data_IF_318552227977
#
_entry.id   IF_318552227977
#
_cell.length_a   1.000
_cell.length_b   1.000
_cell.length_c   1.000
_cell.angle_alpha   90.00
_cell.angle_beta   90.00
_cell.angle_gamma   90.00
#
_symmetry.space_group_name_H-M   'P 1'
#
loop_
_entity.id
_entity.type
_entity.pdbx_description
1 polymer ?
#
# COMPACT_ATOMS: atom_id res chain seq x y z
N UNK A 1 23.22 -17.43 8.06
CA UNK A 1 22.37 -18.80 7.90
C UNK A 1 21.40 -19.01 6.85
N UNK A 2 21.89 -19.49 5.67
CA UNK A 2 21.20 -19.23 4.31
C UNK A 2 20.18 -20.50 4.47
N UNK A 3 18.68 -19.66 4.33
CA UNK A 3 17.51 -19.89 4.19
C UNK A 3 17.29 -20.94 3.14
N UNK A 4 17.07 -22.03 3.47
CA UNK A 4 16.63 -23.58 2.60
C UNK A 4 15.32 -23.46 2.29
N UNK A 5 15.14 -23.27 0.45
CA UNK A 5 14.40 -23.19 -0.28
C UNK A 5 13.36 -24.43 0.61
N UNK A 6 12.49 -24.25 0.39
CA UNK A 6 10.93 -24.82 0.97
C UNK A 6 10.64 -26.35 0.28
N UNK A 7 11.41 -26.56 -0.99
CA UNK A 7 11.41 -27.66 -1.93
C UNK A 7 12.68 -28.46 -0.78
N UNK A 8 13.66 -27.60 -0.69
CA UNK A 8 14.83 -28.00 -0.37
C UNK A 8 14.53 -28.92 1.36
N UNK A 9 13.92 -28.14 1.73
CA UNK A 9 13.00 -28.86 3.18
C UNK A 9 12.21 -29.96 3.21
N UNK A 10 11.71 -30.08 2.13
CA UNK A 10 10.64 -30.88 1.71
C UNK A 10 12.06 -32.65 1.72
N UNK A 11 12.75 -32.54 0.47
CA UNK A 11 13.47 -33.56 0.05
C UNK A 11 14.40 -33.72 1.08
N UNK A 12 15.26 -33.03 2.31
CA UNK A 12 15.48 -33.14 3.75
C UNK A 12 14.32 -33.85 4.52
N UNK A 13 13.18 -33.64 4.67
CA UNK A 13 13.06 -34.50 5.46
C UNK A 13 12.14 -35.97 4.78
N UNK A 14 12.32 -36.00 3.78
CA UNK A 14 12.44 -37.41 3.03
C UNK A 14 13.55 -38.30 3.23
N UNK A 15 14.36 -37.51 3.18
CA UNK A 15 15.73 -38.15 3.53
C UNK A 15 16.20 -38.61 4.63
N UNK A 16 15.65 -37.76 5.89
CA UNK A 16 16.01 -38.78 7.11
C UNK A 16 14.52 -38.94 7.27
N UNK A 17 14.04 -39.89 6.83
CA UNK A 17 12.08 -40.78 6.98
C UNK A 17 11.64 -40.21 7.83
N UNK A 18 11.18 -38.92 8.10
CA UNK A 18 10.14 -38.48 8.31
C UNK A 18 8.93 -37.85 7.55
N UNK A 19 9.26 -37.64 6.34
CA UNK A 19 8.38 -38.29 5.55
C UNK A 19 7.89 -39.47 4.01
N UNK A 20 6.80 -39.83 4.38
CA UNK A 20 6.57 -40.59 2.71
C UNK A 20 6.60 -40.08 1.28
N UNK A 21 7.21 -41.48 0.47
CA UNK A 21 7.21 -40.67 -0.54
C UNK A 21 6.01 -39.66 -1.29
N UNK A 22 4.63 -40.39 -0.67
CA UNK A 22 3.41 -39.64 -1.04
C UNK A 22 3.18 -38.87 -0.51
N UNK A 23 3.36 -38.33 0.56
CA UNK A 23 3.28 -37.08 1.64
C UNK A 23 4.23 -36.33 1.08
N UNK A 24 5.20 -36.55 0.75
CA UNK A 24 6.08 -35.33 -0.06
C UNK A 24 5.73 -34.92 -1.48
N UNK A 25 5.51 -35.72 -2.16
CA UNK A 25 4.56 -35.35 -3.65
C UNK A 25 3.33 -34.65 -3.34
N UNK A 26 2.58 -35.12 -2.63
CA UNK A 26 1.65 -34.34 -2.20
C UNK A 26 2.21 -32.99 -1.73
N UNK A 27 2.75 -32.76 -0.78
CA UNK A 27 3.48 -31.24 -0.02
C UNK A 27 4.00 -30.60 -1.60
N UNK A 28 4.48 -31.20 -2.07
CA UNK A 28 5.30 -30.58 -3.40
C UNK A 28 4.08 -29.69 -4.30
N UNK A 29 3.31 -30.83 -4.54
CA UNK A 29 1.54 -30.11 -5.29
C UNK A 29 1.26 -28.99 -5.06
N UNK A 30 1.10 -29.31 -3.24
CA UNK A 30 0.64 -27.61 -2.48
C UNK A 30 1.21 -26.83 -2.62
N UNK A 31 2.64 -27.14 -2.70
CA UNK A 31 3.93 -25.92 -2.15
C UNK A 31 3.17 -24.81 -4.10
N UNK A 32 3.21 -26.30 -5.07
CA UNK A 32 3.17 -25.57 -6.19
C UNK A 32 2.15 -25.07 -6.71
N UNK A 33 0.88 -25.16 -5.99
CA UNK A 33 -0.29 -24.85 -6.48
C UNK A 33 -0.31 -23.41 -5.66
N UNK A 34 -0.03 -23.21 -4.43
CA UNK A 34 0.41 -21.87 -4.03
C UNK A 34 1.23 -20.72 -4.36
N UNK A 35 2.50 -21.45 -5.17
CA UNK A 35 3.64 -20.55 -5.96
C UNK A 35 2.49 -19.95 -6.87
N UNK A 36 1.78 -20.56 -7.54
CA UNK A 36 0.96 -20.66 -8.97
C UNK A 36 0.08 -19.07 -8.46
N UNK A 37 -0.45 -19.54 -7.34
CA UNK A 37 -1.65 -18.36 -6.93
C UNK A 37 -1.11 -16.90 -6.66
N UNK A 38 0.29 -17.09 -5.88
CA UNK A 38 1.04 -16.14 -5.65
C UNK A 38 1.80 -15.30 -6.81
N UNK A 39 2.08 -16.02 -7.58
CA UNK A 39 3.43 -15.69 -8.94
C UNK A 39 2.28 -13.83 -9.20
N UNK A 40 0.89 -14.24 -9.94
CA UNK A 40 0.71 -12.57 -10.06
C UNK A 40 1.10 -11.54 -9.31
N UNK A 41 0.49 -11.53 -8.36
CA UNK A 41 1.18 -11.12 -7.08
C UNK A 41 1.86 -10.29 -6.62
N UNK A 42 3.25 -11.36 -6.84
CA UNK A 42 4.46 -10.71 -6.87
C UNK A 42 5.37 -10.59 -7.85
N UNK A 43 4.72 -10.83 -9.04
CA UNK A 43 4.85 -9.67 -10.60
C UNK A 43 4.68 -8.40 -10.45
N UNK A 44 3.63 -8.39 -9.77
CA UNK A 44 3.05 -6.77 -10.29
C UNK A 44 3.66 -5.86 -8.90
N UNK A 45 4.90 -6.04 -7.88
CA UNK A 45 5.07 -5.51 -6.30
C UNK A 45 7.00 -5.39 -6.74
N UNK A 46 7.89 -6.08 -7.68
CA UNK A 46 9.22 -6.62 -8.15
C UNK A 46 9.74 -5.39 -7.80
N UNK A 47 10.38 -4.51 -6.64
CA UNK A 47 11.15 -3.22 -7.05
C UNK A 47 11.97 -3.23 -7.50
N UNK A 48 12.81 -4.42 -8.53
CA UNK A 48 13.31 -4.16 -9.77
C UNK A 48 12.38 -3.57 -10.65
N UNK A 49 11.35 -4.12 -10.33
CA UNK A 49 10.22 -3.52 -12.07
C UNK A 49 9.98 -2.10 -12.26
N UNK A 50 9.82 -1.74 -10.43
CA UNK A 50 9.68 -0.28 -10.59
C UNK A 50 11.09 0.40 -11.06
N UNK A 51 12.20 0.08 -10.38
CA UNK A 51 13.36 0.79 -11.12
C UNK A 51 13.57 0.77 -12.66
N UNK A 52 13.36 0.04 -13.16
CA UNK A 52 13.03 -0.22 -14.90
C UNK A 52 12.66 1.03 -14.92
N UNK A 53 10.75 0.95 -14.85
CA UNK A 53 10.31 1.66 -15.30
C UNK A 53 10.65 2.90 -15.71
N UNK A 54 10.99 3.50 -13.57
CA UNK A 54 11.81 4.68 -13.74
C UNK A 54 12.67 5.11 -14.53
N UNK A 55 13.49 3.98 -14.96
CA UNK A 55 14.37 4.27 -15.63
C UNK A 55 14.07 4.69 -16.93
N UNK A 56 12.89 3.65 -17.67
CA UNK A 56 12.31 3.94 -19.12
C UNK A 56 11.92 5.56 -19.10
N UNK A 57 10.51 5.75 -18.30
CA UNK A 57 10.07 7.33 -18.16
C UNK A 57 11.15 7.97 -17.84
N UNK A 58 12.05 8.16 -17.53
CA UNK A 58 13.40 8.92 -16.88
C UNK A 58 14.33 9.19 -18.61
N UNK A 59 14.46 7.98 -18.86
CA UNK A 59 15.57 7.99 -20.31
C UNK A 59 14.40 8.55 -21.45
N UNK A 60 13.08 8.29 -21.51
CA UNK A 60 12.04 9.03 -22.67
C UNK A 60 12.00 10.50 -22.13
N UNK A 61 11.69 11.05 -21.34
CA UNK A 61 11.70 12.37 -20.78
C UNK A 61 13.03 13.17 -21.48
N UNK A 62 14.11 12.65 -21.15
CA UNK A 62 15.51 12.88 -21.57
C UNK A 62 15.41 13.11 -22.69
N UNK A 63 15.38 11.94 -23.40
CA UNK A 63 15.41 11.52 -25.04
C UNK A 63 14.61 12.70 -25.36
N UNK A 64 13.19 12.91 -25.29
CA UNK A 64 12.13 14.13 -25.65
C UNK A 64 12.26 15.57 -25.15
N UNK A 65 13.15 15.84 -24.21
CA UNK A 65 13.57 17.33 -23.75
C UNK A 65 15.07 17.48 -24.59
N UNK A 66 15.67 16.23 -25.35
CA UNK A 66 17.10 16.55 -25.61
C UNK A 66 16.36 16.60 -27.46
N UNK A 67 15.74 15.86 -27.72
CA UNK A 67 14.96 16.00 -29.46
C UNK A 67 14.91 17.57 -29.31
N UNK A 68 14.33 18.08 -28.18
CA UNK A 68 12.77 19.55 -28.59
C UNK A 68 14.45 20.73 -28.42
N UNK A 69 15.44 20.12 -27.77
CA UNK A 69 16.65 21.30 -27.68
C UNK A 69 17.35 21.28 -28.95
N UNK A 70 17.60 19.67 -29.92
CA UNK A 70 18.29 19.71 -30.82
C UNK A 70 17.81 20.12 -32.05
N UNK A 71 16.58 19.95 -31.84
CA UNK A 71 15.40 20.90 -33.14
C UNK A 71 15.02 22.48 -32.76
N UNK A 72 15.44 22.72 -31.76
CA UNK A 72 15.67 24.40 -31.53
C UNK A 72 17.04 24.76 -31.70
N UNK A 73 18.00 24.06 -31.52
CA UNK A 73 19.47 24.51 -31.90
C UNK A 73 19.48 24.51 -33.41
N UNK A 74 18.95 23.31 -33.81
CA UNK A 74 19.50 23.60 -35.48
C UNK A 74 18.39 24.06 -36.31
N UNK A 75 17.17 24.31 -35.93
CA UNK A 75 16.32 25.49 -36.69
C UNK A 75 16.67 26.55 -36.73
N UNK A 76 17.66 27.00 -36.03
CA UNK A 76 18.18 28.25 -35.62
C UNK A 76 19.64 28.34 -37.28
N UNK A 77 20.23 27.15 -36.83
CA UNK A 77 21.47 26.96 -37.72
C UNK A 77 20.90 27.10 -38.86
N UNK A 78 19.97 26.63 -39.42
CA UNK A 78 19.43 26.13 -40.91
C UNK A 78 18.95 27.60 -41.55
N UNK A 79 18.72 28.91 -41.08
CA UNK A 79 18.32 30.06 -41.44
C UNK A 79 19.30 30.74 -41.99
N UNK A 80 20.67 30.53 -41.78
CA UNK A 80 21.85 31.33 -42.63
C UNK A 80 23.21 31.05 -43.76
N UNK A 81 21.90 30.13 -44.40
CA UNK A 81 23.21 29.68 -45.90
C UNK A 81 23.03 30.98 -46.46
N UNK A 82 23.56 32.04 -46.54
CA UNK A 82 23.50 33.22 -47.44
C UNK A 82 24.56 32.70 -48.80
N UNK A 83 23.53 32.39 -49.44
CA UNK A 83 23.80 32.30 -50.77
C UNK A 83 24.50 33.36 -51.48
N UNK A 84 25.82 33.72 -51.65
CA UNK A 84 26.33 34.72 -52.77
C UNK A 84 25.83 34.77 -54.01
N UNK A 85 25.61 35.87 -54.38
CA UNK A 85 25.02 36.12 -55.41
C UNK A 85 25.85 35.99 -56.57
N UNK A 86 25.13 35.58 -58.13
CA UNK A 86 26.46 34.86 -58.95
C UNK A 86 27.27 36.17 -59.24
N UNK A 87 28.19 36.42 -59.52
CA UNK A 87 29.25 37.13 -60.15
C UNK A 87 28.31 37.19 -61.71
N UNK A 88 28.12 38.85 -62.03
CA UNK A 88 27.73 39.45 -63.36
C UNK A 88 28.44 40.17 -63.69
N UNK A 89 29.19 39.88 -65.00
CA UNK A 89 30.14 40.09 -65.81
C UNK A 89 29.60 41.69 -65.76
N UNK A 90 30.89 42.30 -65.86
CA UNK A 90 30.92 44.10 -66.27
C UNK A 90 30.32 44.45 -67.82
N UNK A 91 29.57 44.76 -68.01
CA UNK A 91 28.93 45.75 -69.21
C UNK A 91 28.40 46.51 -69.05
N UNK A 92 29.75 47.40 -69.45
CA UNK A 92 29.43 49.09 -69.27
C UNK A 92 28.24 49.42 -69.78
N UNK A 93 27.14 50.29 -69.87
CA UNK A 93 26.78 50.74 -71.38
C UNK A 93 25.50 51.69 -70.06
N UNK A 94 25.77 53.38 -70.08
CA UNK A 94 24.61 54.21 -69.85
C UNK A 94 24.17 54.24 -68.80
N UNK A 95 23.54 55.57 -68.49
CA UNK A 95 22.43 55.78 -67.31
C UNK A 95 20.94 56.35 -68.34
N UNK A 96 19.96 56.24 -68.05
CA UNK A 96 19.31 57.61 -67.57
C UNK A 96 18.82 57.36 -66.07
N UNK A 97 17.89 58.13 -65.98
CA UNK A 97 17.57 59.23 -64.23
C UNK A 97 16.41 58.11 -64.33
N UNK A 98 16.24 58.32 -62.69
CA UNK A 98 14.98 58.78 -61.67
C UNK A 98 14.18 57.25 -62.01
N UNK A 99 14.84 56.69 -61.53
CA UNK A 99 13.63 55.26 -60.60
C UNK A 99 14.18 55.64 -59.03
N UNK A 100 13.39 55.93 -58.09
CA UNK A 100 13.42 55.66 -56.48
C UNK A 100 13.07 54.26 -56.41
N UNK A 101 14.28 53.58 -55.59
CA UNK A 101 14.20 51.98 -55.50
C UNK A 101 13.03 52.29 -53.86
N UNK A 102 11.87 51.81 -54.05
CA UNK A 102 10.92 51.73 -53.04
C UNK A 102 10.94 50.77 -52.19
N UNK A 103 11.91 50.82 -51.33
CA UNK A 103 12.40 50.60 -49.68
C UNK A 103 11.82 49.92 -48.97
N UNK A 104 10.20 50.04 -49.45
CA UNK A 104 8.68 49.66 -48.21
C UNK A 104 8.65 48.30 -48.75
N UNK A 105 8.97 47.82 -50.23
CA UNK A 105 8.94 46.65 -50.88
C UNK A 105 9.72 45.40 -50.08
N UNK A 106 10.70 46.03 -49.76
CA UNK A 106 11.86 44.96 -49.08
C UNK A 106 11.78 44.56 -47.85
N UNK A 107 11.03 45.50 -47.06
CA UNK A 107 10.37 45.35 -45.54
C UNK A 107 9.64 44.76 -45.64
N UNK A 108 8.50 44.21 -46.64
CA UNK A 108 7.47 43.55 -46.34
C UNK A 108 7.50 42.22 -46.42
N UNK A 109 8.64 41.56 -47.08
CA UNK A 109 8.94 40.16 -47.64
C UNK A 109 9.53 39.33 -46.04
N UNK A 110 10.57 40.30 -45.28
CA UNK A 110 10.98 39.76 -44.11
C UNK A 110 10.51 39.38 -42.94
N UNK A 111 8.88 40.01 -42.86
CA UNK A 111 7.91 39.53 -41.84
C UNK A 111 6.96 38.41 -41.74
N UNK A 112 6.82 37.71 -42.84
CA UNK A 112 5.62 36.61 -43.05
C UNK A 112 6.40 35.30 -42.86
N UNK A 113 7.81 35.04 -42.85
CA UNK A 113 8.24 33.74 -42.45
C UNK A 113 8.65 33.57 -41.07
N UNK A 114 8.41 34.06 -40.16
CA UNK A 114 9.18 34.70 -38.70
C UNK A 114 8.52 33.69 -38.04
N UNK A 115 6.80 33.75 -38.09
CA UNK A 115 5.79 33.47 -37.41
C UNK A 115 5.02 32.02 -37.40
N UNK A 116 5.39 31.36 -38.37
CA UNK A 116 5.07 29.70 -38.50
C UNK A 116 5.59 28.71 -37.63
N UNK A 117 6.76 28.72 -37.19
CA UNK A 117 7.24 27.55 -36.65
C UNK A 117 6.83 28.05 -34.91
N UNK A 118 6.57 29.06 -34.60
CA UNK A 118 6.82 29.59 -33.20
C UNK A 118 5.43 28.51 -32.75
N UNK A 119 4.12 28.66 -33.01
CA UNK A 119 2.95 28.30 -32.25
C UNK A 119 3.17 26.06 -32.40
N UNK A 120 3.45 25.70 -33.25
CA UNK A 120 3.98 24.39 -33.72
C UNK A 120 4.98 23.59 -32.60
N UNK A 121 5.64 24.83 -32.14
CA UNK A 121 6.74 23.92 -30.81
C UNK A 121 6.52 24.19 -29.66
N UNK A 122 5.76 25.32 -29.73
CA UNK A 122 5.05 25.70 -28.35
C UNK A 122 3.90 24.50 -28.17
N UNK A 123 3.15 23.71 -28.73
CA UNK A 123 2.33 22.76 -29.15
C UNK A 123 2.74 21.65 -28.84
N UNK A 124 3.90 21.18 -29.39
CA UNK A 124 4.86 20.11 -29.00
C UNK A 124 5.47 19.84 -27.51
N UNK A 125 5.60 21.11 -27.17
CA UNK A 125 6.22 21.72 -25.68
C UNK A 125 5.09 20.84 -24.61
N UNK A 126 3.83 22.04 -24.87
CA UNK A 126 2.99 22.05 -24.35
C UNK A 126 2.48 20.46 -24.20
N UNK A 127 2.35 19.58 -24.98
CA UNK A 127 1.74 18.25 -25.22
C UNK A 127 2.89 17.10 -24.46
N UNK A 128 4.43 17.58 -24.42
CA UNK A 128 5.32 16.32 -23.72
C UNK A 128 4.92 17.23 -22.27
N UNK A 129 5.23 18.48 -21.90
CA UNK A 129 4.76 18.25 -20.47
C UNK A 129 3.29 17.77 -20.16
N UNK A 130 2.42 17.68 -20.55
CA UNK A 130 1.56 17.26 -20.16
C UNK A 130 0.97 15.45 -19.74
N UNK A 131 1.89 15.15 -21.03
CA UNK A 131 2.03 13.68 -20.81
C UNK A 131 2.87 12.97 -19.53
N UNK A 132 3.95 13.93 -19.33
CA UNK A 132 4.92 14.00 -18.15
C UNK A 132 3.97 14.17 -17.20
N UNK A 133 2.98 15.23 -16.88
CA UNK A 133 2.19 15.36 -15.56
C UNK A 133 1.15 14.20 -15.62
N UNK A 134 0.99 13.71 -16.75
CA UNK A 134 -0.13 12.08 -16.48
C UNK A 134 0.35 11.13 -16.40
N UNK A 135 1.68 11.00 -16.67
CA UNK A 135 2.39 9.69 -15.83
C UNK A 135 2.85 10.10 -14.77
N UNK A 136 3.06 11.14 -14.07
CA UNK A 136 3.20 11.03 -12.48
C UNK A 136 2.17 11.02 -11.59
N UNK A 137 0.75 11.40 -12.45
CA UNK A 137 -0.35 11.25 -11.53
C UNK A 137 -0.49 10.09 -11.56
N UNK A 138 -0.47 9.19 -12.82
CA UNK A 138 -0.56 7.28 -12.47
C UNK A 138 0.54 6.78 -11.53
N UNK A 139 1.36 7.56 -11.70
CA UNK A 139 1.84 6.50 -11.03
C UNK A 139 2.01 6.87 -9.43
N UNK A 140 1.40 8.12 -8.78
CA UNK A 140 1.37 8.35 -7.16
C UNK A 140 0.36 7.73 -7.39
N UNK A 141 -1.04 7.71 -8.11
CA UNK A 141 -1.96 7.10 -7.86
C UNK A 141 -1.67 5.29 -7.62
N UNK A 142 -0.87 4.92 -8.38
CA UNK A 142 -0.98 3.32 -8.05
C UNK A 142 0.09 3.45 -7.22
N UNK A 143 0.70 4.08 -6.31
CA UNK A 143 1.70 4.14 -5.08
C UNK A 143 0.37 4.34 -4.02
N UNK A 144 -0.31 5.04 -3.96
CA UNK A 144 -1.51 4.62 -3.15
C UNK A 144 -2.27 4.43 -3.10
N UNK A 145 -2.85 3.13 -4.08
CA UNK A 145 -3.42 2.28 -4.47
C UNK A 145 -2.92 1.20 -3.61
N UNK A 146 -1.71 0.88 -4.33
CA UNK A 146 -0.87 -0.04 -3.33
C UNK A 146 -0.55 -0.34 -1.96
N UNK A 147 -0.72 1.24 -1.14
CA UNK A 147 -0.57 1.35 -0.17
C UNK A 147 -1.86 1.31 0.76
N UNK A 148 -2.82 1.12 0.14
CA UNK A 148 -4.34 1.15 0.64
C UNK A 148 -4.33 -0.38 1.00
N UNK A 149 -4.06 -0.87 -0.25
CA UNK A 149 -3.98 -2.68 0.12
C UNK A 149 -3.20 -3.34 1.08
N UNK A 150 -1.82 -2.42 1.09
CA UNK A 150 -1.29 -2.98 2.41
C UNK A 150 -2.18 -2.90 3.52
N UNK A 151 -2.78 -2.06 3.24
CA UNK A 151 -3.84 -1.49 4.87
C UNK A 151 -4.61 -2.35 4.95
N UNK A 152 -5.29 -2.85 4.33
CA UNK A 152 -6.23 -4.20 4.02
C UNK A 152 -5.86 -5.46 3.74
N UNK A 153 -4.76 -5.84 3.33
CA UNK A 153 -3.84 -6.89 3.86
C UNK A 153 -3.88 -6.85 5.55
N UNK A 154 -3.15 -6.02 6.12
CA UNK A 154 -2.83 -5.96 7.36
C UNK A 154 -4.27 -5.89 8.28
N UNK A 155 -5.46 -5.38 7.40
CA UNK A 155 -6.68 -5.87 8.71
C UNK A 155 -7.43 -7.06 8.53
N UNK A 156 -6.88 -7.66 7.24
CA UNK A 156 -7.20 -9.28 6.83
C UNK A 156 -6.52 -10.44 8.49
N UNK A 157 -5.15 -10.09 8.36
CA UNK A 157 -4.32 -10.43 9.51
C UNK A 157 -5.34 -10.20 10.56
N UNK A 158 -5.46 -9.38 11.19
CA UNK A 158 -6.19 -8.79 12.54
C UNK A 158 -7.59 -9.77 12.38
N UNK A 159 -8.17 -9.38 11.07
CA UNK A 159 -9.93 -10.14 11.08
C UNK A 159 -9.51 -12.07 11.78
N UNK A 160 -8.19 -12.10 10.90
CA UNK A 160 -7.94 -13.76 10.93
C UNK A 160 -7.65 -14.33 12.18
N UNK A 161 -6.69 -13.44 13.32
CA UNK A 161 -6.70 -13.81 14.99
C UNK A 161 -8.18 -13.66 15.73
N UNK A 162 -9.11 -12.52 15.42
CA UNK A 162 -9.90 -12.25 16.08
C UNK A 162 -11.18 -13.46 15.39
N UNK A 163 -11.09 -13.95 14.49
CA UNK A 163 -11.84 -15.04 13.62
C UNK A 163 -11.48 -16.36 14.74
N UNK A 164 -9.75 -16.68 14.74
CA UNK A 164 -9.69 -18.11 15.41
C UNK A 164 -9.79 -17.86 16.79
N UNK A 165 -9.76 -16.60 17.50
CA UNK A 165 -10.50 -16.50 18.69
C UNK A 165 -11.97 -16.85 19.44
N UNK A 166 -12.77 -16.39 18.17
CA UNK A 166 -14.27 -16.50 18.28
C UNK A 166 -14.74 -18.15 18.29
N UNK A 167 -13.77 -18.82 17.06
CA UNK A 167 -13.75 -20.49 16.90
C UNK A 167 -13.29 -21.16 18.04
N UNK A 168 -12.77 -20.68 19.21
CA UNK A 168 -12.50 -21.65 20.37
C UNK A 168 -13.42 -21.25 21.11
N UNK A 169 -14.27 -20.12 21.25
CA UNK A 169 -15.03 -20.07 22.52
C UNK A 169 -16.66 -21.20 22.16
N UNK A 170 -16.97 -21.48 21.64
CA UNK A 170 -17.59 -23.04 21.57
C UNK A 170 -16.87 -24.30 21.63
N UNK A 171 -15.66 -24.78 21.47
CA UNK A 171 -15.17 -25.88 21.92
C UNK A 171 -14.61 -25.54 24.05
N UNK A 172 -14.36 -24.06 24.14
CA UNK A 172 -14.30 -24.13 25.74
C UNK A 172 -15.58 -23.96 26.26
N UNK A 173 -16.65 -23.56 26.03
CA UNK A 173 -17.83 -23.60 26.14
C UNK A 173 -18.61 -24.78 26.38
N UNK A 174 -18.48 -26.05 25.31
CA UNK A 174 -18.79 -27.67 25.67
C UNK A 174 -17.67 -27.94 26.72
N UNK A 175 -16.55 -27.98 26.39
CA UNK A 175 -15.69 -28.38 28.17
C UNK A 175 -15.54 -27.92 29.49
N UNK A 176 -16.45 -26.85 29.48
CA UNK A 176 -16.74 -26.54 30.43
C UNK A 176 -18.24 -26.83 31.31
N UNK A 177 -19.08 -27.27 30.45
CA UNK A 177 -20.27 -27.25 30.59
C UNK A 177 -20.68 -29.16 30.90
N UNK A 178 -19.27 -29.95 30.52
CA UNK A 178 -18.84 -31.45 31.14
C UNK A 178 -18.84 -30.94 32.47
N UNK A 179 -18.12 -30.01 33.13
CA UNK A 179 -17.63 -29.90 34.66
C UNK A 179 -18.35 -29.24 35.56
N UNK A 180 -19.41 -28.64 34.84
CA UNK A 180 -20.58 -27.31 35.10
C UNK A 180 -21.91 -27.42 34.95
N UNK A 181 -22.67 -27.71 35.93
CA UNK A 181 -24.50 -27.10 35.78
C UNK A 181 -24.69 -26.10 35.88
N UNK A 182 -23.79 -25.35 37.00
CA UNK A 182 -24.70 -24.00 37.72
C UNK A 182 -23.81 -23.02 36.76
N UNK A 183 -23.31 -22.76 36.10
CA UNK A 183 -22.73 -21.95 35.42
C UNK A 183 -23.30 -21.20 34.39
N UNK A 184 -24.63 -21.39 34.07
CA UNK A 184 -25.42 -21.12 32.75
C UNK A 184 -24.98 -19.93 32.20
N UNK A 185 -25.26 -18.86 33.01
CA UNK A 185 -25.19 -17.62 33.26
C UNK A 185 -23.79 -17.16 32.35
N UNK A 186 -22.95 -17.21 33.02
CA UNK A 186 -21.70 -17.49 32.16
C UNK A 186 -21.06 -17.20 30.85
N UNK A 187 -22.04 -18.62 30.76
CA UNK A 187 -21.60 -19.23 29.30
C UNK A 187 -22.54 -19.00 28.09
N UNK A 188 -23.54 -18.36 28.65
CA UNK A 188 -24.44 -17.50 27.98
C UNK A 188 -24.20 -16.00 27.53
N UNK A 189 -23.63 -15.77 28.74
CA UNK A 189 -22.77 -14.08 28.04
C UNK A 189 -21.89 -14.22 27.40
N UNK A 190 -20.73 -15.26 27.72
CA UNK A 190 -19.65 -15.81 26.54
C UNK A 190 -20.13 -15.88 25.42
N UNK A 191 -21.36 -16.70 24.99
CA UNK A 191 -22.14 -17.23 23.65
C UNK A 191 -22.39 -15.59 23.06
N UNK A 192 -22.85 -15.13 23.89
CA UNK A 192 -23.64 -13.79 23.51
C UNK A 192 -22.26 -12.64 23.16
N UNK A 193 -21.60 -12.80 23.61
CA UNK A 193 -20.72 -11.76 23.53
C UNK A 193 -20.11 -12.09 22.26
N UNK A 194 -19.62 -12.98 21.53
CA UNK A 194 -19.04 -14.27 20.64
C UNK A 194 -19.70 -13.56 19.43
N UNK A 195 -21.45 -14.10 19.40
CA UNK A 195 -22.57 -13.64 18.76
C UNK A 195 -22.39 -12.39 18.09
N UNK A 196 -22.24 -11.32 19.17
CA UNK A 196 -22.46 -9.73 19.09
C UNK A 196 -20.88 -9.18 17.64
N UNK A 197 -19.57 -9.85 18.44
CA UNK A 197 -18.19 -9.61 18.02
C UNK A 197 -18.38 -10.23 16.10
N UNK A 198 -19.12 -11.34 16.07
CA UNK A 198 -19.07 -11.82 14.72
C UNK A 198 -20.33 -11.12 14.26
N UNK A 199 -21.43 -10.57 14.57
CA UNK A 199 -22.39 -9.50 13.62
C UNK A 199 -21.85 -8.05 13.53
N UNK A 200 -21.34 -7.32 14.34
CA UNK A 200 -20.11 -6.35 14.04
C UNK A 200 -19.37 -6.54 13.20
N UNK A 201 -18.49 -7.07 12.95
CA UNK A 201 -17.50 -7.90 11.96
C UNK A 201 -18.09 -8.18 10.57
N UNK A 202 -19.11 -8.61 10.60
CA UNK A 202 -19.85 -9.09 9.46
C UNK A 202 -20.54 -7.80 8.67
N UNK A 203 -20.85 -6.77 9.84
CA UNK A 203 -21.80 -5.84 9.35
C UNK A 203 -20.24 -4.53 8.61
N UNK A 204 -19.55 -4.64 9.42
CA UNK A 204 -18.10 -3.56 8.52
C UNK A 204 -17.87 -4.41 7.71
N UNK A 205 -17.69 -5.59 7.20
CA UNK A 205 -17.58 -6.25 5.72
C UNK A 205 -16.02 -6.17 5.08
N UNK A 206 -14.92 -5.95 6.20
CA UNK A 206 -13.68 -5.82 5.76
C UNK A 206 -12.83 -5.21 6.22
N UNK A 207 -11.68 -4.05 6.39
CA UNK A 207 -10.72 -2.88 7.24
C UNK A 207 -12.24 -1.73 7.25
N UNK A 208 -11.90 -1.38 8.46
CA UNK A 208 -13.06 -0.34 8.90
C UNK A 208 -12.35 1.07 8.48
N UNK A 209 -13.13 1.83 7.90
CA UNK A 209 -13.19 3.34 6.75
C UNK A 209 -13.06 4.12 8.47
N UNK A 210 -13.26 3.78 8.82
CA UNK A 210 -14.11 5.24 10.10
C UNK A 210 -13.40 4.63 11.01
N UNK A 211 -12.91 5.84 12.39
CA UNK A 211 -12.96 5.69 13.75
C UNK A 211 -14.10 4.56 14.71
N UNK A 212 -15.39 5.22 14.10
CA UNK A 212 -16.90 4.35 14.47
C UNK A 212 -16.92 3.36 14.45
N UNK A 213 -16.16 2.64 13.33
CA UNK A 213 -16.18 1.01 12.62
C UNK A 213 -15.37 0.17 13.35
N UNK A 214 -13.91 1.23 13.95
CA UNK A 214 -12.74 0.53 14.40
C UNK A 214 -12.99 0.20 15.71
N UNK A 215 -13.87 1.62 16.39
CA UNK A 215 -14.27 1.50 17.85
C UNK A 215 -15.35 0.28 18.43
N UNK A 216 -16.38 0.34 16.96
CA UNK A 216 -17.36 -1.04 17.61
C UNK A 216 -16.76 -1.97 17.40
N UNK A 217 -15.75 -2.91 16.26
CA UNK A 217 -15.35 -3.72 16.64
C UNK A 217 -14.25 -4.05 17.90
N UNK A 218 -13.31 -2.77 17.90
CA UNK A 218 -12.65 -2.88 19.55
C UNK A 218 -13.76 -3.35 20.83
N UNK A 219 -15.37 -2.32 20.92
CA UNK A 219 -15.86 -2.38 22.10
C UNK A 219 -16.44 -4.18 22.12
N UNK A 220 -16.95 -4.58 20.53
CA UNK A 220 -17.58 -6.02 20.74
C UNK A 220 -16.09 -6.92 20.76
N UNK A 221 -15.42 -6.84 20.99
CA UNK A 221 -13.77 -7.96 20.97
C UNK A 221 -13.44 -7.76 22.65
N UNK A 222 -13.99 -6.73 23.25
CA UNK A 222 -12.90 -5.99 24.21
C UNK A 222 -14.65 -7.04 25.37
N UNK A 223 -16.12 -7.16 24.76
CA UNK A 223 -16.93 -7.48 25.51
C UNK A 223 -16.41 -9.47 25.78
N UNK A 224 -15.85 -9.70 24.39
CA UNK A 224 -15.25 -11.15 24.35
C UNK A 224 -14.38 -11.25 25.77
N UNK A 225 -13.74 -10.44 25.60
CA UNK A 225 -12.61 -10.52 26.53
C UNK A 225 -12.68 -10.49 27.96
N UNK A 226 -13.52 -9.72 27.90
CA UNK A 226 -14.39 -9.53 29.93
C UNK A 226 -14.75 -11.22 29.76
N UNK A 227 -15.89 -11.39 29.14
CA UNK A 227 -16.57 -12.63 29.43
C UNK A 227 -15.46 -13.76 29.65
N UNK A 228 -14.42 -13.86 28.90
CA UNK A 228 -13.28 -14.77 28.66
C UNK A 228 -12.91 -14.86 30.57
N UNK A 229 -12.08 -13.58 30.36
CA UNK A 229 -11.47 -13.55 31.57
C UNK A 229 -12.47 -13.70 33.15
N UNK A 230 -13.74 -13.44 32.97
CA UNK A 230 -15.23 -13.87 33.76
C UNK A 230 -15.26 -15.25 33.92
N UNK A 231 -15.07 -15.97 33.29
CA UNK A 231 -15.03 -17.89 32.72
C UNK A 231 -13.94 -18.39 33.41
N UNK A 232 -12.61 -17.55 33.40
CA UNK A 232 -11.95 -18.11 33.64
C UNK A 232 -11.20 -18.06 35.45
N UNK A 233 -11.69 -16.90 35.84
CA UNK A 233 -11.93 -16.63 37.65
C UNK A 233 -12.77 -17.52 37.94
N UNK A 234 -14.26 -18.19 37.51
CA UNK A 234 -15.05 -19.02 37.51
C UNK A 234 -14.36 -20.19 37.91
N UNK A 235 -13.52 -21.06 37.13
CA UNK A 235 -13.20 -22.14 36.87
C UNK A 235 -12.30 -22.10 37.49
N UNK A 236 -11.30 -21.13 38.64
CA UNK A 236 -10.59 -21.71 39.71
C UNK A 236 -10.99 -21.86 40.96
N UNK A 237 -12.75 -22.34 40.99
CA UNK A 237 -13.50 -22.75 41.69
C UNK A 237 -13.49 -24.50 41.60
N UNK A 238 -13.55 -24.64 40.08
CA UNK A 238 -13.08 -26.13 39.80
C UNK A 238 -12.18 -27.11 39.62
N UNK A 239 -12.17 -27.56 40.39
CA UNK A 239 -10.21 -27.73 40.18
C UNK A 239 -10.14 -29.30 39.33
N UNK A 240 -11.20 -30.19 39.46
CA UNK A 240 -11.18 -31.19 38.46
C UNK A 240 -11.14 -30.44 36.62
N UNK A 241 -11.75 -29.56 36.58
CA UNK A 241 -11.98 -29.07 35.35
C UNK A 241 -10.72 -28.18 34.98
N UNK A 242 -9.94 -26.88 35.94
CA UNK A 242 -8.59 -26.66 35.72
C UNK A 242 -7.89 -27.61 35.50
N UNK A 243 -7.73 -28.86 36.33
CA UNK A 243 -6.90 -29.62 35.64
C UNK A 243 -6.86 -30.51 34.19
N UNK A 244 -8.08 -30.54 33.76
CA UNK A 244 -7.96 -30.89 32.54
C UNK A 244 -7.08 -30.28 31.79
N UNK A 245 -6.55 -31.48 30.16
CA UNK A 245 -5.93 -31.24 29.54
C UNK A 245 -6.56 -30.28 28.43
N UNK A 246 -7.85 -30.34 28.24
CA UNK A 246 -8.29 -30.02 27.13
C UNK A 246 -8.77 -28.24 27.36
N UNK A 247 -9.34 -28.38 28.38
CA UNK A 247 -8.94 -27.21 29.20
C UNK A 247 -8.03 -26.09 29.22
N UNK A 248 -6.91 -26.79 29.59
CA UNK A 248 -5.57 -25.97 29.41
C UNK A 248 -5.20 -25.83 27.88
N UNK A 249 -5.23 -26.97 27.22
CA UNK A 249 -4.99 -26.15 25.77
C UNK A 249 -5.88 -25.15 25.02
N UNK A 250 -7.00 -25.20 25.43
CA UNK A 250 -7.74 -24.05 25.10
C UNK A 250 -7.47 -22.63 25.68
N UNK A 251 -7.16 -23.06 26.72
CA UNK A 251 -6.07 -21.75 27.59
C UNK A 251 -5.08 -21.07 26.98
N UNK A 252 -4.17 -21.74 26.78
CA UNK A 252 -3.21 -21.56 26.00
C UNK A 252 -3.26 -21.05 24.94
N UNK A 253 -4.42 -21.86 23.96
CA UNK A 253 -4.52 -21.18 22.77
C UNK A 253 -5.32 -19.39 22.23
N UNK A 254 -6.26 -19.65 23.45
CA UNK A 254 -6.93 -18.22 23.58
C UNK A 254 -5.39 -17.39 23.95
N UNK A 255 -4.97 -17.62 25.22
CA UNK A 255 -3.67 -16.55 25.71
C UNK A 255 -2.87 -15.91 24.05
N UNK A 256 -2.08 -17.32 23.97
CA UNK A 256 -1.86 -17.49 22.24
C UNK A 256 -2.15 -16.53 21.10
N UNK A 257 -3.64 -16.27 20.94
CA UNK A 257 -4.53 -15.11 20.48
C UNK A 257 -4.52 -13.87 21.16
N UNK A 258 -3.80 -13.44 21.91
CA UNK A 258 -3.91 -12.19 22.37
C UNK A 258 -2.61 -11.78 22.30
N UNK A 259 -1.81 -12.59 22.30
CA UNK A 259 -0.53 -11.81 22.06
C UNK A 259 -0.07 -11.46 20.09
N UNK A 260 -1.22 -12.28 19.71
CA UNK A 260 -1.29 -11.84 17.94
C UNK A 260 -2.27 -10.86 17.62
N UNK A 261 -3.07 -10.75 18.35
CA UNK A 261 -3.68 -9.76 18.63
C UNK A 261 -2.99 -8.36 18.63
N UNK A 262 -2.39 -8.39 19.72
CA UNK A 262 -0.91 -7.10 20.25
C UNK A 262 -0.94 -6.78 18.60
N UNK A 263 -0.03 -8.20 18.61
CA UNK A 263 0.88 -7.86 16.92
C UNK A 263 0.44 -7.35 15.65
N UNK A 264 -0.52 -8.03 15.32
CA UNK A 264 -1.41 -7.78 14.09
C UNK A 264 -1.96 -6.07 14.21
N UNK A 265 -2.31 -5.85 15.75
CA UNK A 265 -3.10 -4.19 15.71
C UNK A 265 -1.72 -3.60 15.59
N UNK A 266 -0.65 -3.92 15.88
CA UNK A 266 0.51 -2.83 15.83
C UNK A 266 1.15 -2.72 13.93
N UNK A 267 0.99 -3.73 13.58
CA UNK A 267 1.34 -4.02 12.18
C UNK A 267 0.24 -3.20 11.35
N UNK A 268 -0.83 -3.57 11.40
CA UNK A 268 -2.12 -2.67 10.66
C UNK A 268 -1.92 -0.93 11.37
N UNK A 269 -1.73 -0.57 12.32
CA UNK A 269 -1.33 0.58 12.62
C UNK A 269 0.05 1.32 11.90
N UNK A 270 0.67 0.73 11.35
CA UNK A 270 2.01 0.94 10.99
C UNK A 270 1.60 0.91 9.64
N UNK A 271 1.19 0.16 8.39
CA UNK A 271 0.35 0.03 7.32
C UNK A 271 -0.47 1.43 7.11
N UNK A 272 -1.24 1.71 8.39
CA UNK A 272 -2.03 2.66 8.28
C UNK A 272 -1.62 4.23 8.37
N UNK A 273 -0.22 4.12 9.09
CA UNK A 273 0.34 5.56 9.05
C UNK A 273 1.31 5.23 7.73
N UNK A 274 1.65 4.43 7.34
CA UNK A 274 2.46 4.55 6.27
C UNK A 274 1.41 5.65 4.92
N UNK A 275 0.23 4.70 4.77
CA UNK A 275 -0.95 5.02 4.19
C UNK A 275 -1.21 6.39 4.13
N UNK A 276 -1.62 6.65 5.60
CA UNK A 276 -1.88 8.30 5.82
C UNK A 276 -0.69 9.69 5.40
N UNK A 277 0.71 8.67 5.61
CA UNK A 277 1.57 9.89 5.61
C UNK A 277 1.75 10.21 3.94
N UNK A 278 1.46 9.41 2.99
CA UNK A 278 1.64 9.14 1.71
C UNK A 278 0.36 10.60 1.17
N UNK A 279 -0.73 9.72 2.02
CA UNK A 279 -2.08 10.66 1.65
C UNK A 279 -1.69 12.76 1.87
N UNK A 280 -0.30 12.55 3.15
CA UNK A 280 -0.44 14.21 3.12
C UNK A 280 0.94 14.48 2.62
N UNK A 281 1.52 13.76 1.99
CA UNK A 281 2.70 13.94 1.62
C UNK A 281 2.47 14.56 -0.18
N UNK A 282 3.80 15.80 -0.31
CA UNK A 282 3.19 16.84 -1.58
C UNK A 282 3.86 15.57 -2.60
N UNK A 283 3.76 15.00 -3.74
CA UNK A 283 2.63 15.70 -4.68
C UNK A 283 1.71 14.70 -4.23
N UNK A 284 1.52 13.47 -3.68
CA UNK A 284 0.28 12.33 -2.95
C UNK A 284 -0.83 13.07 -2.64
N UNK A 285 -1.16 14.03 -1.70
CA UNK A 285 -1.72 15.00 -1.13
C UNK A 285 -2.87 15.34 -2.52
N UNK A 286 -2.53 15.82 -3.60
CA UNK A 286 -2.75 16.42 -4.51
C UNK A 286 -4.00 15.41 -5.09
N UNK A 287 -3.43 14.19 -5.34
CA UNK A 287 -3.68 13.20 -6.30
C UNK A 287 -4.81 12.61 -5.58
N UNK A 288 -4.59 12.31 -3.69
CA UNK A 288 -5.35 12.11 -2.98
C UNK A 288 -6.64 12.61 -3.05
N UNK A 289 -6.99 13.87 -2.71
CA UNK A 289 -7.96 14.69 -3.20
C UNK A 289 -8.81 14.51 -3.82
N UNK A 290 -8.24 14.95 -5.09
CA UNK A 290 -8.62 14.61 -6.72
C UNK A 290 -9.02 13.08 -6.69
N UNK A 291 -8.54 12.48 -5.99
CA UNK A 291 -9.08 10.98 -6.67
C UNK A 291 -9.97 10.54 -5.26
N UNK A 292 -10.25 11.49 -4.01
CA UNK A 292 -10.88 10.36 -3.02
C UNK A 292 -10.73 9.65 -2.38
N UNK A 293 -9.28 9.91 -2.07
CA UNK A 293 -8.16 8.96 -1.15
C UNK A 293 -9.21 9.43 0.41
N UNK A 294 -9.24 8.50 1.61
CA UNK A 294 -9.75 8.97 2.60
C UNK A 294 -8.47 8.34 3.63
N UNK A 295 -8.39 9.18 4.31
CA UNK A 295 -7.48 8.24 5.68
C UNK A 295 -7.91 7.18 6.65
N UNK A 296 -7.22 6.25 7.01
CA UNK A 296 -7.70 5.04 7.27
C UNK A 296 -7.50 5.74 9.46
N UNK A 297 -8.35 4.84 10.04
CA UNK A 297 -8.20 5.06 11.25
C UNK A 297 -6.98 3.82 11.92
N UNK A 298 -6.66 4.60 13.16
CA UNK A 298 -5.48 4.04 13.70
C UNK A 298 -6.61 2.62 15.30
N UNK A 299 -5.55 1.64 15.90
CA UNK A 299 -6.38 1.24 16.87
C UNK A 299 -5.58 2.42 17.86
N UNK A 300 -5.92 2.70 19.04
CA UNK A 300 -5.60 3.63 19.72
C UNK A 300 -5.02 2.76 21.07
N UNK A 301 -3.85 3.42 21.49
CA UNK A 301 -3.27 2.70 22.88
C UNK A 301 -4.13 2.48 23.84
N UNK A 302 -4.44 1.09 24.30
CA UNK A 302 -5.70 1.15 26.00
C UNK A 302 -4.62 2.25 26.72
N UNK A 303 -6.17 3.17 26.67
CA UNK A 303 -6.01 4.47 28.27
C UNK A 303 -5.09 3.90 29.70
N UNK A 304 -5.70 1.99 29.93
CA UNK A 304 -5.06 1.54 30.78
C UNK A 304 -3.36 1.50 30.69
N UNK A 305 -3.07 1.14 29.44
CA UNK A 305 -1.46 1.06 29.33
C UNK A 305 -0.70 2.89 30.20
N UNK A 306 -1.60 3.71 29.99
CA UNK A 306 -1.10 5.02 29.73
C UNK A 306 -0.87 5.60 31.34
N UNK A 307 -2.24 5.04 31.85
CA UNK A 307 -1.98 4.81 33.62
C UNK A 307 -1.41 3.91 34.21
N UNK A 308 -0.90 2.94 33.91
CA UNK A 308 0.14 1.70 34.34
C UNK A 308 1.42 2.08 34.46
N UNK A 309 2.36 3.09 33.99
CA UNK A 309 2.66 3.86 34.64
C UNK A 309 3.02 5.00 35.94
N UNK A 310 2.80 4.50 36.60
CA UNK A 310 2.74 5.39 37.76
C UNK A 310 4.54 5.31 38.73
N UNK A 311 4.73 6.86 38.31
CA UNK A 311 6.44 6.53 38.34
C UNK A 311 7.04 5.89 39.41
N UNK A 312 7.75 4.74 39.20
CA UNK A 312 8.04 4.36 40.35
C UNK A 312 8.96 4.81 41.51
N UNK A 313 9.48 6.08 41.48
CA UNK A 313 10.63 6.65 41.81
C UNK A 313 10.05 7.75 42.52
N UNK A 314 8.69 8.30 42.35
CA UNK A 314 8.09 9.50 43.11
C UNK A 314 8.49 10.63 43.02
N UNK A 315 8.66 11.41 41.93
CA UNK A 315 9.68 12.78 41.61
C UNK A 315 8.10 13.52 41.67
N UNK A 316 7.78 14.18 43.00
CA UNK A 316 7.16 14.93 42.98
C UNK A 316 7.52 16.35 41.94
N UNK A 317 7.53 16.82 41.25
CA UNK A 317 7.16 18.05 40.34
C UNK A 317 6.12 19.06 41.48
N UNK A 318 7.32 19.49 42.39
CA UNK A 318 6.96 20.57 43.24
C UNK A 318 7.69 21.76 42.14
N UNK A 319 6.98 23.07 41.51
CA UNK A 319 7.20 23.96 40.88
C UNK A 319 6.35 24.14 40.11
#
# INVERSE_FOLDING_TARGET
MVELNENERVERLLAEGKLTAEEAVRLKDSLAAHAEREAPLRAATSPRDRRRLWLMIASLTVFFLLGAATHYLFSDVAGTVVTPPPATESTTSALPEGRLIDLSALSEERSTTMNRSLPLSLGIVTVGILAVLAALLVFFYNGLVGAREQVNAGWAQVENVYQRRLDLIPLLVDTVQTYTEHERETLAELTQARANAVQVSGAIGGAPQTAGQLQAIEAAQGEVESALARLFAIVENYPDLKASRNFLSLQDQIEGTENRVAMERRNFNEFSRRYNTRLQTFPGNIVADMMGFEAKPYFEAEAKALQGVKDPFGRRSEG
#
